data_IF_789751749572
#
_entry.id   IF_789751749572
#
_cell.length_a   1.000
_cell.length_b   1.000
_cell.length_c   1.000
_cell.angle_alpha   90.00
_cell.angle_beta   90.00
_cell.angle_gamma   90.00
#
_symmetry.space_group_name_H-M   'P 1'
#
loop_
_entity.id
_entity.type
_entity.pdbx_description
1 polymer ?
#
# COMPACT_ATOMS: atom_id res chain seq x y z
N UNK A 1 -5.77 14.28 -30.68
CA UNK A 1 -5.58 12.77 -29.93
C UNK A 1 -4.26 13.01 -29.18
N UNK A 2 -4.23 13.64 -28.24
CA UNK A 2 -2.93 13.85 -27.39
C UNK A 2 -1.98 12.73 -26.58
N UNK A 3 -0.36 12.94 -27.58
CA UNK A 3 0.12 11.58 -27.65
C UNK A 3 0.38 10.87 -25.79
N UNK A 4 -0.60 10.81 -24.72
CA UNK A 4 -0.61 11.07 -23.48
C UNK A 4 -1.50 10.10 -22.81
N UNK A 5 -2.55 9.31 -23.72
CA UNK A 5 -3.59 9.20 -23.27
C UNK A 5 -2.92 7.51 -23.50
N UNK A 6 -2.97 6.87 -22.68
CA UNK A 6 -3.33 5.06 -21.95
C UNK A 6 -4.83 5.41 -21.55
N UNK A 7 -5.44 5.33 -22.57
CA UNK A 7 -7.28 4.83 -22.09
C UNK A 7 -7.34 4.84 -20.33
N UNK A 8 -7.63 6.27 -20.58
CA UNK A 8 -8.14 7.02 -19.15
C UNK A 8 -7.49 6.87 -18.49
N UNK A 9 -5.98 6.36 -18.56
CA UNK A 9 -5.00 6.76 -17.04
C UNK A 9 -4.00 7.74 -17.46
N UNK A 10 -3.36 8.32 -16.95
CA UNK A 10 -2.26 9.03 -17.26
C UNK A 10 -0.44 8.78 -17.32
N UNK A 11 0.16 8.96 -18.19
CA UNK A 11 1.50 8.14 -18.29
C UNK A 11 2.47 8.19 -17.17
N UNK A 12 2.81 7.26 -16.13
CA UNK A 12 3.07 7.26 -14.79
C UNK A 12 4.45 8.20 -15.03
N UNK A 13 5.31 7.96 -15.90
CA UNK A 13 6.48 8.82 -16.27
C UNK A 13 6.44 10.42 -16.21
N UNK A 14 5.21 11.04 -16.29
CA UNK A 14 5.04 12.29 -15.66
C UNK A 14 4.70 12.34 -14.27
N UNK A 15 5.22 11.75 -13.57
CA UNK A 15 5.62 11.26 -11.82
C UNK A 15 6.91 12.27 -11.86
N UNK A 16 6.73 13.31 -11.45
CA UNK A 16 8.79 13.74 -10.75
C UNK A 16 8.74 12.58 -9.71
N UNK A 17 10.13 12.16 -10.36
CA UNK A 17 10.68 11.44 -9.96
C UNK A 17 10.74 9.65 -10.01
N UNK A 18 9.93 9.50 -10.71
CA UNK A 18 9.43 8.10 -11.55
C UNK A 18 10.42 7.75 -11.93
N UNK A 19 11.12 8.26 -13.07
CA UNK A 19 12.70 7.94 -13.91
C UNK A 19 13.43 7.54 -13.04
N UNK A 20 14.04 8.25 -11.97
CA UNK A 20 15.18 7.68 -11.02
C UNK A 20 14.72 6.88 -9.94
N UNK A 21 13.59 6.70 -9.50
CA UNK A 21 13.08 5.44 -8.92
C UNK A 21 13.11 4.09 -9.62
N UNK A 22 12.78 4.19 -10.98
CA UNK A 22 12.52 2.99 -11.91
C UNK A 22 13.80 2.65 -12.56
N UNK A 23 14.87 3.62 -12.33
CA UNK A 23 16.55 3.06 -12.57
C UNK A 23 17.36 2.87 -11.35
N UNK A 24 16.91 3.30 -10.09
CA UNK A 24 17.20 2.83 -9.28
C UNK A 24 16.57 1.44 -8.70
N UNK A 25 15.37 0.94 -8.89
CA UNK A 25 15.10 -0.36 -8.27
C UNK A 25 15.73 -1.41 -9.13
N UNK A 26 15.41 -0.91 -10.97
CA UNK A 26 16.14 -1.71 -11.58
C UNK A 26 17.62 -2.02 -11.30
N UNK A 27 18.30 -1.27 -10.91
CA UNK A 27 19.47 -1.45 -10.49
C UNK A 27 19.69 -2.57 -9.28
N UNK A 28 18.85 -2.31 -8.29
CA UNK A 28 18.43 -3.42 -7.36
C UNK A 28 18.60 -4.55 -7.59
N UNK A 29 17.29 -4.77 -8.29
CA UNK A 29 16.41 -5.70 -9.00
C UNK A 29 17.94 -6.81 -9.66
N UNK A 30 18.84 -6.22 -10.75
CA UNK A 30 20.02 -6.74 -11.79
C UNK A 30 21.25 -7.03 -10.34
N UNK A 31 21.09 -6.10 -9.78
CA UNK A 31 22.61 -6.68 -8.56
C UNK A 31 21.80 -7.73 -7.37
N UNK A 32 20.79 -7.70 -7.24
CA UNK A 32 20.20 -8.72 -5.89
C UNK A 32 20.07 -7.71 -4.82
N UNK A 33 20.12 -6.71 -4.82
CA UNK A 33 20.47 -6.04 -3.44
C UNK A 33 19.28 -6.23 -3.04
N UNK A 34 18.93 -5.67 -1.38
CA UNK A 34 17.97 -6.48 -0.94
C UNK A 34 17.50 -5.14 -0.36
N UNK A 35 16.11 -5.42 -1.04
CA UNK A 35 14.55 -4.14 -1.14
C UNK A 35 13.95 -4.55 0.15
N UNK A 36 13.79 -3.00 0.92
CA UNK A 36 12.73 -3.34 2.18
C UNK A 36 11.70 -2.15 1.97
N UNK A 37 10.73 -2.66 1.42
CA UNK A 37 9.28 -1.62 1.37
C UNK A 37 8.61 -1.48 2.79
N UNK A 38 8.66 -0.13 2.49
CA UNK A 38 8.34 0.39 4.67
C UNK A 38 7.03 1.15 4.39
N UNK A 39 6.23 0.36 4.86
CA UNK A 39 4.83 1.44 5.23
C UNK A 39 3.94 1.00 6.13
N UNK A 40 3.18 1.78 6.29
CA UNK A 40 1.95 2.10 7.41
C UNK A 40 1.09 1.48 7.50
N UNK A 41 0.71 1.08 8.73
CA UNK A 41 -0.56 -0.11 9.39
C UNK A 41 -1.79 -0.44 8.72
N UNK A 42 -2.55 0.94 8.09
CA UNK A 42 -3.49 0.60 7.17
C UNK A 42 -3.77 0.50 5.70
N UNK A 43 -4.95 0.33 5.43
CA UNK A 43 -5.59 -0.49 4.43
C UNK A 43 -4.55 -0.11 3.27
N UNK A 44 -4.65 1.36 2.98
CA UNK A 44 -3.78 1.83 1.92
C UNK A 44 -2.70 1.57 1.84
N UNK A 45 -1.93 1.51 2.31
CA UNK A 45 -0.65 0.87 2.86
C UNK A 45 -0.21 -0.25 2.83
N UNK A 46 -1.42 -1.00 3.71
CA UNK A 46 -1.22 -2.87 3.25
C UNK A 46 -1.41 -2.93 1.96
N UNK A 47 -2.45 -2.57 1.21
CA UNK A 47 -2.37 -2.94 -0.41
C UNK A 47 -1.39 -2.81 -1.07
N UNK A 48 -0.92 -0.88 -0.54
CA UNK A 48 0.48 -0.59 -1.61
C UNK A 48 1.74 -1.52 -1.05
N UNK A 49 2.07 -2.01 -0.11
CA UNK A 49 2.87 -2.74 0.11
C UNK A 49 2.76 -4.15 -0.33
N UNK A 50 1.93 -4.95 -0.27
CA UNK A 50 1.16 -6.10 -0.97
C UNK A 50 1.66 -6.25 -2.49
N UNK A 51 1.35 -5.00 -3.21
CA UNK A 51 1.06 -4.92 -4.17
C UNK A 51 3.32 -4.84 -5.26
N UNK A 52 3.85 -4.33 -4.32
CA UNK A 52 4.87 -3.80 -4.89
C UNK A 52 5.68 -5.46 -4.50
N UNK A 53 5.63 -5.89 -3.08
CA UNK A 53 6.27 -7.67 -2.74
C UNK A 53 5.63 -7.98 -3.84
N UNK A 54 4.29 -8.25 -4.12
CA UNK A 54 3.64 -9.41 -5.69
C UNK A 54 4.64 -9.30 -7.07
N UNK A 55 4.81 -7.88 -7.03
CA UNK A 55 5.38 -7.51 -8.08
C UNK A 55 7.05 -7.92 -8.47
N UNK A 56 7.67 -7.35 -7.53
CA UNK A 56 9.08 -7.81 -7.14
C UNK A 56 9.39 -8.72 -6.81
N UNK A 57 8.94 -9.58 -6.50
CA UNK A 57 8.78 -10.78 -6.05
C UNK A 57 8.55 -11.91 -7.46
N UNK A 58 7.86 -11.54 -8.05
CA UNK A 58 7.26 -11.85 -9.76
C UNK A 58 8.72 -11.60 -10.29
N UNK A 59 9.13 -10.64 -9.93
CA UNK A 59 10.43 -10.49 -10.96
C UNK A 59 11.72 -11.23 -9.91
N UNK A 60 11.73 -11.74 -9.57
CA UNK A 60 12.65 -12.58 -8.59
C UNK A 60 14.04 -11.54 -7.71
N UNK A 61 12.97 -10.58 -7.59
CA UNK A 61 14.11 -9.34 -6.48
C UNK A 61 13.81 -9.89 -4.97
N UNK A 62 15.11 -9.69 -4.57
CA UNK A 62 14.97 -9.82 -2.98
C UNK A 62 14.88 -8.86 -1.61
N UNK A 63 13.70 -8.89 -1.87
CA UNK A 63 12.32 -8.25 -1.50
C UNK A 63 11.75 -8.65 0.17
N UNK A 64 11.90 -7.99 0.61
CA UNK A 64 11.31 -7.99 1.94
C UNK A 64 10.17 -6.64 2.02
N UNK A 65 9.73 -6.63 3.25
CA UNK A 65 8.96 -5.46 4.12
C UNK A 65 9.11 -5.00 5.08
N UNK A 66 8.75 -4.23 5.54
CA UNK A 66 8.21 -3.85 7.37
C UNK A 66 7.81 -2.83 7.40
N UNK A 67 6.65 -2.83 8.29
CA UNK A 67 5.99 -2.56 8.82
C UNK A 67 5.94 -2.01 10.79
N UNK A 68 6.19 -0.55 10.53
CA UNK A 68 6.71 -0.49 11.89
C UNK A 68 4.94 -1.09 13.47
N UNK A 69 5.83 -1.57 14.45
CA UNK A 69 5.52 -2.35 15.62
C UNK A 69 4.70 -1.25 15.99
N UNK A 70 4.66 0.54 16.03
CA UNK A 70 4.02 1.12 17.32
C UNK A 70 3.44 2.21 15.90
N UNK A 71 1.47 2.41 16.35
CA UNK A 71 0.94 3.29 15.76
C UNK A 71 1.54 4.85 16.11
N UNK A 72 1.93 5.64 14.81
CA UNK A 72 2.79 6.72 15.46
C UNK A 72 1.63 7.99 14.80
N UNK A 73 1.61 9.30 15.56
CA UNK A 73 0.61 10.50 14.79
C UNK A 73 1.36 10.63 13.79
N UNK A 74 2.51 10.38 13.24
CA UNK A 74 3.47 11.37 12.19
C UNK A 74 3.68 9.45 11.32
N UNK A 75 3.59 9.65 10.04
CA UNK A 75 3.61 8.78 8.88
C UNK A 75 5.09 8.47 9.00
N UNK A 76 5.73 9.03 9.24
CA UNK A 76 7.65 9.07 8.93
C UNK A 76 8.43 7.85 9.00
N UNK A 77 9.56 8.17 8.07
CA UNK A 77 10.50 7.22 8.91
C UNK A 77 11.37 7.47 10.35
N UNK A 78 11.40 6.22 10.82
CA UNK A 78 12.08 6.21 12.32
C UNK A 78 13.40 5.60 12.02
N UNK A 79 14.69 6.72 13.09
CA UNK A 79 15.51 6.00 13.45
C UNK A 79 15.76 4.60 13.75
N UNK A 80 15.12 4.65 14.83
CA UNK A 80 14.91 3.28 15.41
C UNK A 80 14.66 2.34 14.91
N UNK A 81 13.10 2.26 13.63
CA UNK A 81 13.53 1.49 12.65
C UNK A 81 14.07 1.14 11.78
N UNK A 82 14.89 2.02 11.45
CA UNK A 82 15.92 1.80 10.17
C UNK A 82 17.61 1.18 11.19
N UNK A 83 17.77 1.37 12.19
CA UNK A 83 18.65 1.16 12.76
C UNK A 83 18.69 -0.48 13.58
N UNK A 84 17.20 -0.66 14.07
CA UNK A 84 17.26 -1.97 14.94
C UNK A 84 16.23 -3.09 14.07
N UNK A 85 15.70 -2.80 12.96
CA UNK A 85 15.37 -3.91 11.71
C UNK A 85 15.73 -4.07 10.42
N UNK A 86 15.61 -2.83 9.89
CA UNK A 86 15.50 -2.71 8.16
C UNK A 86 17.11 -2.71 8.19
N UNK A 87 18.00 -2.46 8.72
CA UNK A 87 19.84 -2.49 8.69
C UNK A 87 19.94 -3.97 8.85
N UNK A 88 19.11 -4.78 9.79
CA UNK A 88 19.50 -6.10 9.90
C UNK A 88 18.61 -7.25 9.05
N UNK A 89 17.60 -6.33 8.24
CA UNK A 89 17.10 -7.73 7.45
C UNK A 89 17.64 -7.22 5.84
N UNK A 90 19.47 -6.53 6.34
CA UNK A 90 20.48 -6.27 4.97
C UNK A 90 20.26 -5.29 4.31
N UNK A 91 19.12 -4.38 4.29
CA UNK A 91 18.60 -3.43 3.45
C UNK A 91 19.57 -2.86 2.23
N UNK A 92 19.40 -3.10 1.45
CA UNK A 92 20.59 -1.52 0.26
C UNK A 92 19.70 -0.61 0.09
N UNK A 93 17.77 -0.74 -0.66
CA UNK A 93 17.47 -0.16 -1.22
C UNK A 93 15.65 0.11 0.21
N UNK A 94 15.66 1.04 0.79
CA UNK A 94 14.35 1.51 1.15
C UNK A 94 13.24 1.99 0.07
N UNK A 95 12.50 1.26 -0.69
CA UNK A 95 10.67 1.88 -1.30
C UNK A 95 9.77 2.24 0.04
N UNK A 96 9.62 3.52 -0.01
CA UNK A 96 8.63 3.94 1.17
C UNK A 96 6.81 3.93 0.47
N UNK A 97 5.83 3.33 1.34
CA UNK A 97 5.10 3.88 0.73
C UNK A 97 3.81 4.56 1.62
N UNK A 98 3.41 5.66 1.29
CA UNK A 98 2.16 6.24 1.99
C UNK A 98 3.14 6.89 3.55
N UNK A 99 4.42 7.28 3.31
CA UNK A 99 4.87 7.49 4.89
C UNK A 99 5.51 9.11 3.87
N UNK A 100 5.56 10.07 4.98
CA UNK A 100 5.52 11.46 4.76
C UNK A 100 7.19 11.77 4.54
N UNK A 101 7.36 12.57 3.53
CA UNK A 101 8.68 13.24 3.37
C UNK A 101 9.44 13.99 4.44
N UNK A 102 8.74 14.38 5.72
CA UNK A 102 8.88 14.74 6.72
C UNK A 102 9.98 13.93 7.33
N UNK A 103 11.21 13.30 6.49
CA UNK A 103 12.25 12.54 7.59
C UNK A 103 13.25 12.67 7.59
N UNK A 104 13.97 13.80 7.26
CA UNK A 104 15.20 14.40 6.76
C UNK A 104 16.04 13.38 7.68
N UNK A 105 16.01 13.69 8.96
CA UNK A 105 16.97 13.14 9.95
C UNK A 105 17.48 11.32 9.23
N UNK A 106 15.81 10.79 9.31
CA UNK A 106 16.12 9.47 8.99
C UNK A 106 16.98 9.33 7.64
N UNK A 107 16.60 9.88 6.69
CA UNK A 107 17.05 10.10 5.62
C UNK A 107 18.48 10.42 5.30
N UNK A 108 18.81 11.07 6.45
CA UNK A 108 20.94 11.44 6.36
C UNK A 108 21.33 10.27 7.42
N UNK A 109 20.44 9.40 8.10
CA UNK A 109 20.79 8.15 8.72
C UNK A 109 21.19 6.53 7.72
N UNK A 110 20.42 6.72 6.77
CA UNK A 110 20.07 5.89 5.38
C UNK A 110 21.17 6.10 5.00
N UNK A 111 21.88 7.26 4.48
CA UNK A 111 22.98 7.76 3.90
C UNK A 111 23.93 7.25 4.36
N UNK A 112 24.45 7.53 5.93
CA UNK A 112 25.34 7.06 6.94
C UNK A 112 25.88 5.49 6.89
N UNK A 113 24.32 4.45 7.00
CA UNK A 113 23.97 2.99 6.45
C UNK A 113 24.40 2.79 5.55
N UNK A 114 24.72 3.45 4.30
CA UNK A 114 24.92 3.15 2.71
C UNK A 114 22.92 2.35 2.56
N UNK A 115 22.29 3.11 2.65
CA UNK A 115 21.08 2.50 2.36
C UNK A 115 20.43 3.47 1.40
N UNK A 116 20.03 3.10 0.31
CA UNK A 116 19.09 3.93 -0.67
C UNK A 116 17.66 4.32 -0.30
N UNK A 117 17.21 5.49 -0.77
CA UNK A 117 15.97 5.48 -0.10
C UNK A 117 15.21 6.09 -1.53
N UNK A 118 13.95 5.67 -1.91
CA UNK A 118 12.84 6.02 -2.97
C UNK A 118 11.39 6.13 -1.57
N UNK A 119 11.31 7.49 -2.06
CA UNK A 119 10.00 7.88 -0.85
C UNK A 119 8.70 7.83 -1.94
N UNK A 120 8.22 7.18 -1.89
CA UNK A 120 6.71 7.25 -2.69
C UNK A 120 5.29 7.70 -1.42
N UNK A 121 4.77 8.74 -2.12
CA UNK A 121 4.03 9.65 -1.05
C UNK A 121 3.02 9.90 -1.86
N UNK A 122 1.77 10.23 -1.37
CA UNK A 122 0.58 11.35 -1.99
C UNK A 122 0.33 12.58 -1.00
N UNK A 123 0.65 12.50 0.02
CA UNK A 123 0.45 14.25 0.88
C UNK A 123 0.81 15.37 0.51
N UNK A 124 0.16 16.26 0.78
CA UNK A 124 0.54 17.53 0.16
C UNK A 124 1.80 18.09 1.17
N UNK A 125 2.99 18.41 0.11
CA UNK A 125 4.17 19.03 1.14
C UNK A 125 4.15 20.50 0.60
N UNK A 126 5.36 20.98 1.62
CA UNK A 126 6.16 22.19 1.32
C UNK A 126 7.72 21.91 1.16
N UNK A 127 7.69 20.57 1.64
CA UNK A 127 9.65 20.38 1.81
C UNK A 127 10.25 19.98 0.48
N UNK A 128 11.33 20.34 0.06
CA UNK A 128 11.99 20.10 -1.05
C UNK A 128 12.54 19.21 -0.76
N UNK A 129 12.93 18.28 -0.87
CA UNK A 129 14.22 17.36 -0.82
C UNK A 129 14.91 17.31 -2.18
N UNK A 130 15.99 17.88 -2.71
CA UNK A 130 16.31 17.63 -3.87
C UNK A 130 17.65 16.44 -3.79
N UNK A 131 18.24 15.90 -2.78
CA UNK A 131 19.03 14.78 -2.43
C UNK A 131 18.71 13.63 -2.57
N UNK A 132 16.98 13.25 -2.73
CA UNK A 132 16.62 11.79 -3.03
C UNK A 132 15.53 11.63 -3.84
N UNK A 133 15.20 10.32 -4.19
CA UNK A 133 14.12 10.33 -4.96
C UNK A 133 13.17 10.21 -4.51
N UNK A 134 11.93 10.90 -4.72
CA UNK A 134 10.42 11.32 -4.53
C UNK A 134 9.68 11.33 -5.54
N UNK A 135 8.62 9.99 -5.06
CA UNK A 135 7.86 10.17 -6.29
C UNK A 135 6.33 10.40 -5.61
N UNK A 136 5.92 11.56 -5.78
CA UNK A 136 4.61 11.95 -4.98
C UNK A 136 3.89 13.14 -6.08
N UNK A 137 2.40 12.49 -6.26
CA UNK A 137 1.64 13.84 -7.38
C UNK A 137 1.88 15.12 -6.73
N UNK A 138 1.76 15.15 -5.01
CA UNK A 138 1.16 16.69 -4.64
C UNK A 138 2.95 17.15 -4.27
N UNK A 139 4.14 16.78 -4.93
CA UNK A 139 5.43 17.39 -4.32
C UNK A 139 5.26 18.86 -5.49
N UNK A 140 6.08 19.26 -4.96
CA UNK A 140 6.96 20.90 -5.58
C UNK A 140 7.12 20.45 -6.90
N UNK A 141 6.50 21.10 -8.32
CA UNK A 141 6.92 20.72 -9.29
C UNK A 141 6.61 19.74 -10.13
N UNK A 142 5.84 18.76 -9.47
CA UNK A 142 5.09 17.83 -9.87
C UNK A 142 3.86 17.73 -11.11
N UNK A 143 4.08 17.62 -12.41
CA UNK A 143 3.10 17.89 -13.42
C UNK A 143 2.38 17.06 -13.62
N UNK A 144 2.01 16.01 -12.94
CA UNK A 144 1.49 14.82 -13.01
C UNK A 144 -0.18 15.94 -12.71
N UNK A 145 -1.50 15.16 -13.92
CA UNK A 145 -2.36 15.99 -14.18
C UNK A 145 -3.07 15.63 -12.73
N UNK A 146 -3.19 14.40 -11.80
CA UNK A 146 -4.00 13.88 -11.19
C UNK A 146 -3.40 13.59 -9.93
N UNK A 147 -3.58 14.39 -8.89
CA UNK A 147 -3.60 14.77 -7.88
C UNK A 147 -3.66 13.63 -6.05
N UNK A 148 -4.95 13.22 -6.85
CA UNK A 148 -5.83 12.66 -5.47
C UNK A 148 -5.91 11.04 -5.28
N UNK A 149 -4.37 10.52 -6.49
CA UNK A 149 -3.71 9.45 -5.95
C UNK A 149 -4.09 9.13 -4.71
N UNK A 150 -4.27 7.45 -4.25
CA UNK A 150 -4.31 7.19 -2.96
C UNK A 150 -2.13 6.02 -2.99
N UNK A 151 -2.03 5.96 -1.73
CA UNK A 151 -0.91 5.50 -1.93
C UNK A 151 -0.76 3.81 -2.27
N UNK A 152 -1.69 2.93 -2.80
CA UNK A 152 -1.49 2.44 -3.39
C UNK A 152 -1.65 2.64 -5.17
N UNK A 153 -2.08 3.81 -5.05
CA UNK A 153 -2.51 4.45 -6.31
C UNK A 153 -1.20 5.12 -7.03
N UNK A 154 -0.28 5.30 -5.79
CA UNK A 154 1.15 5.54 -6.42
C UNK A 154 2.27 4.68 -6.61
N UNK A 155 1.82 3.33 -5.72
CA UNK A 155 2.66 2.61 -5.99
C UNK A 155 2.40 1.25 -7.04
N UNK A 156 1.05 1.64 -7.57
CA UNK A 156 0.24 1.31 -8.91
C UNK A 156 1.29 1.65 -10.38
N UNK A 157 1.17 3.14 -9.76
CA UNK A 157 1.80 3.83 -11.21
C UNK A 157 3.55 3.40 -11.05
N UNK A 158 4.03 3.54 -10.17
CA UNK A 158 5.64 2.37 -10.14
C UNK A 158 5.68 1.22 -10.43
N UNK A 159 4.40 0.44 -10.15
CA UNK A 159 4.40 -1.19 -10.46
C UNK A 159 3.96 -0.99 -11.87
N UNK A 160 3.73 -0.39 -12.66
CA UNK A 160 3.12 0.27 -14.08
C UNK A 160 4.35 0.48 -14.83
N UNK A 161 5.47 1.33 -14.28
CA UNK A 161 6.06 1.58 -14.85
C UNK A 161 7.20 0.34 -14.84
N UNK A 162 7.42 -0.28 -13.78
CA UNK A 162 8.46 -1.46 -13.71
C UNK A 162 7.89 -2.70 -14.79
N UNK A 163 6.80 -3.12 -14.50
CA UNK A 163 5.56 -3.26 -15.70
C UNK A 163 6.49 -3.31 -17.05
N UNK A 164 5.75 -1.88 -17.50
CA UNK A 164 6.33 -1.66 -18.82
C UNK A 164 8.12 -1.59 -19.12
N UNK A 165 8.71 -1.59 -18.39
CA UNK A 165 10.40 -2.04 -18.52
C UNK A 165 11.01 -3.68 -18.69
N UNK A 166 9.74 -4.13 -17.96
CA UNK A 166 9.90 -5.57 -18.06
C UNK A 166 9.21 -6.43 -18.74
N UNK A 167 8.16 -5.86 -19.51
CA UNK A 167 7.28 -6.23 -20.38
C UNK A 167 6.31 -6.52 -19.88
N UNK A 168 5.96 -7.24 -18.84
CA UNK A 168 5.07 -7.83 -18.14
C UNK A 168 3.79 -7.35 -18.25
N UNK A 169 2.99 -8.88 -18.88
CA UNK A 169 1.67 -8.79 -19.96
C UNK A 169 0.74 -8.49 -18.28
N UNK A 170 1.05 -8.76 -16.78
CA UNK A 170 0.00 -9.21 -15.69
C UNK A 170 -0.15 -8.35 -15.14
N UNK A 171 0.36 -7.29 -14.71
CA UNK A 171 0.12 -6.06 -14.29
C UNK A 171 -1.41 -5.73 -13.64
N UNK A 172 -2.33 -5.53 -14.70
CA UNK A 172 -3.38 -5.97 -14.63
C UNK A 172 -4.46 -6.62 -13.49
N UNK A 173 -3.84 -7.65 -13.34
CA UNK A 173 -4.18 -8.70 -12.76
C UNK A 173 -4.17 -8.35 -10.66
N UNK A 174 -3.54 -7.25 -10.64
CA UNK A 174 -3.76 -6.69 -9.58
C UNK A 174 -4.87 -5.30 -9.32
N UNK A 175 -5.82 -5.07 -10.06
CA UNK A 175 -6.22 -3.51 -10.39
C UNK A 175 -7.26 -4.31 -9.33
N UNK A 176 -7.87 -5.32 -8.78
CA UNK A 176 -8.53 -5.47 -7.94
C UNK A 176 -8.01 -5.37 -6.31
N UNK A 177 -6.70 -5.35 -6.12
CA UNK A 177 -6.06 -5.39 -4.98
C UNK A 177 -6.05 -3.75 -4.59
N UNK A 178 -5.23 -2.69 -5.96
CA UNK A 178 -5.41 -1.35 -6.00
C UNK A 178 -6.35 -0.50 -5.66
N UNK A 179 -7.95 -1.13 -6.01
CA UNK A 179 -9.17 -0.77 -6.04
C UNK A 179 -9.21 -0.68 -4.44
N UNK A 180 -9.41 -1.94 -3.87
CA UNK A 180 -9.36 -1.86 -2.36
C UNK A 180 -8.45 -1.27 -1.83
N UNK A 181 -7.45 -0.64 -1.88
CA UNK A 181 -6.79 0.52 -1.42
C UNK A 181 -7.16 1.85 -1.21
N UNK A 182 -7.68 2.08 -2.80
CA UNK A 182 -8.05 3.26 -3.40
C UNK A 182 -9.57 3.76 -2.72
N UNK A 183 -10.60 2.73 -2.42
CA UNK A 183 -11.50 3.03 -1.96
C UNK A 183 -11.94 3.12 -0.49
N UNK A 184 -10.68 2.75 0.29
CA UNK A 184 -10.07 2.41 2.25
C UNK A 184 -10.21 4.17 2.84
N UNK A 185 -9.86 4.76 2.27
CA UNK A 185 -9.46 5.99 2.24
C UNK A 185 -10.25 7.43 2.46
N UNK A 186 -11.22 6.82 1.52
CA UNK A 186 -12.02 8.19 1.29
C UNK A 186 -11.89 9.40 0.17
N UNK A 187 -10.49 8.98 -0.83
CA UNK A 187 -10.41 9.69 -1.91
C UNK A 187 -11.61 10.04 -2.76
N UNK A 188 -11.10 10.99 -3.39
CA UNK A 188 -12.47 10.90 -4.05
C UNK A 188 -12.46 10.24 -5.71
N UNK A 189 -13.65 9.69 -5.62
CA UNK A 189 -13.77 8.46 -6.64
C UNK A 189 -14.16 9.30 -8.31
N UNK A 190 -12.93 9.64 -8.68
CA UNK A 190 -13.21 10.79 -9.56
C UNK A 190 -11.60 10.72 -10.47
N UNK A 191 -11.80 11.03 -12.00
CA UNK A 191 -10.54 10.57 -12.85
C UNK A 191 -10.12 9.15 -12.79
N UNK A 192 -8.61 9.26 -12.35
CA UNK A 192 -8.19 8.07 -12.51
C UNK A 192 -8.78 6.88 -11.01
N UNK A 193 -8.95 7.70 -10.08
CA UNK A 193 -9.56 6.97 -8.62
C UNK A 193 -10.79 5.89 -9.84
N UNK A 194 -11.77 6.67 -10.87
CA UNK A 194 -12.96 6.24 -11.42
C UNK A 194 -12.50 4.83 -11.67
N UNK A 195 -11.47 5.40 -12.95
CA UNK A 195 -10.92 3.88 -13.62
C UNK A 195 -10.07 3.05 -13.23
N UNK A 196 -9.23 3.17 -11.70
CA UNK A 196 -8.82 2.32 -11.02
C UNK A 196 -9.82 1.24 -10.18
N UNK A 197 -11.19 1.82 -9.77
CA UNK A 197 -12.14 1.21 -9.42
C UNK A 197 -12.90 0.00 -10.64
N UNK A 198 -13.37 0.98 -11.24
CA UNK A 198 -13.87 0.48 -12.40
C UNK A 198 -13.55 -0.79 -13.25
N UNK A 199 -12.22 -0.86 -12.49
CA UNK A 199 -11.26 -1.90 -13.51
C UNK A 199 -10.99 -3.06 -12.45
N UNK A 200 -11.23 -2.88 -11.33
CA UNK A 200 -11.12 -3.54 -10.48
C UNK A 200 -12.00 -4.67 -9.91
N UNK A 201 -13.20 -3.81 -10.08
CA UNK A 201 -14.32 -4.40 -10.28
C UNK A 201 -14.91 -5.70 -10.82
N UNK A 202 -14.17 -5.12 -12.32
CA UNK A 202 -14.11 -6.38 -13.22
C UNK A 202 -13.02 -7.50 -12.77
N UNK A 203 -11.74 -6.93 -13.02
CA UNK A 203 -10.88 -7.97 -12.18
C UNK A 203 -11.01 -8.57 -11.03
N UNK A 204 -11.94 -7.98 -10.37
CA UNK A 204 -12.25 -8.94 -8.59
C UNK A 204 -13.31 -9.81 -9.18
N UNK A 205 -13.99 -10.09 -10.04
CA UNK A 205 -15.30 -11.13 -10.05
C UNK A 205 -14.23 -12.36 -10.64
N UNK A 206 -12.95 -12.10 -11.01
CA UNK A 206 -12.27 -12.95 -11.61
C UNK A 206 -11.03 -13.27 -11.14
N UNK A 207 -10.81 -12.58 -9.73
CA UNK A 207 -9.49 -12.39 -9.05
C UNK A 207 -8.97 -13.79 -8.68
N UNK A 208 -7.60 -13.37 -8.85
CA UNK A 208 -6.65 -14.53 -8.06
C UNK A 208 -5.94 -14.55 -7.50
N UNK A 209 -6.32 -13.62 -6.57
CA UNK A 209 -5.96 -13.30 -5.25
C UNK A 209 -6.52 -14.37 -3.91
N UNK A 210 -5.88 -15.55 -3.52
CA UNK A 210 -6.53 -16.32 -2.64
C UNK A 210 -6.66 -15.41 -1.50
N UNK A 211 -6.32 -14.51 -0.83
CA UNK A 211 -6.70 -13.27 0.06
C UNK A 211 -7.92 -12.99 -0.70
N UNK A 212 -8.20 -11.96 -1.53
CA UNK A 212 -9.42 -11.15 -1.56
C UNK A 212 -10.49 -12.53 -1.79
N UNK A 213 -10.06 -13.36 -2.49
CA UNK A 213 -11.20 -14.95 -2.63
C UNK A 213 -11.74 -15.14 -1.19
N UNK A 214 -10.53 -15.16 -0.25
CA UNK A 214 -11.34 -16.12 1.16
C UNK A 214 -11.84 -14.73 1.70
N UNK A 215 -12.31 -13.25 1.43
CA UNK A 215 -12.51 -12.48 2.40
C UNK A 215 -14.01 -12.52 1.44
N UNK A 216 -14.17 -12.93 0.55
CA UNK A 216 -15.33 -12.44 -0.34
C UNK A 216 -16.42 -14.13 0.10
N UNK A 217 -15.32 -15.15 0.19
CA UNK A 217 -16.16 -16.50 0.75
C UNK A 217 -16.73 -16.35 2.33
N UNK A 218 -15.82 -15.23 2.80
CA UNK A 218 -15.97 -15.72 4.48
C UNK A 218 -17.38 -14.58 5.00
N UNK A 219 -17.43 -13.38 3.71
CA UNK A 219 -18.54 -12.04 4.09
C UNK A 219 -19.53 -12.49 3.25
N UNK A 220 -19.66 -14.24 2.61
CA UNK A 220 -20.95 -14.08 1.77
C UNK A 220 -21.12 -12.80 0.58
N UNK A 221 -20.09 -12.46 -0.15
CA UNK A 221 -20.42 -11.29 -0.50
C UNK A 221 -21.17 -12.10 -2.15
N UNK A 222 -22.32 -12.05 -2.18
CA UNK A 222 -22.32 -12.57 -3.61
C UNK A 222 -22.49 -11.32 -4.64
N UNK A 223 -22.60 -10.45 -4.25
CA UNK A 223 -22.50 -9.02 -5.39
C UNK A 223 -21.67 -8.26 -5.11
N UNK A 224 -21.02 -7.71 -5.77
CA UNK A 224 -19.96 -6.14 -5.73
C UNK A 224 -20.18 -5.07 -5.12
N UNK A 225 -21.50 -5.25 -5.78
CA UNK A 225 -22.06 -3.85 -4.93
C UNK A 225 -22.14 -3.86 -3.61
N UNK A 226 -22.68 -5.07 -2.99
CA UNK A 226 -22.86 -5.39 -1.18
C UNK A 226 -21.22 -5.11 -0.71
N UNK A 227 -20.19 -5.67 -1.81
CA UNK A 227 -18.82 -5.60 -1.39
C UNK A 227 -18.63 -4.04 -1.19
N UNK A 228 -18.65 -3.35 -1.93
CA UNK A 228 -18.33 -2.04 -1.72
C UNK A 228 -18.81 -1.02 -1.04
N UNK A 229 -20.25 -1.36 -0.67
CA UNK A 229 -21.35 -0.63 0.06
C UNK A 229 -21.09 -1.27 1.59
N UNK A 230 -20.84 -2.59 1.53
CA UNK A 230 -20.52 -3.17 2.94
C UNK A 230 -19.13 -2.14 3.43
N UNK A 231 -19.31 -1.75 5.03
CA UNK A 231 -18.05 -1.34 5.16
C UNK A 231 -17.01 -2.33 5.54
N UNK A 232 -17.23 -3.68 4.51
CA UNK A 232 -16.36 -4.73 5.18
C UNK A 232 -14.60 -3.80 4.16
N UNK A 233 -14.20 -3.69 3.93
CA UNK A 233 -12.93 -2.87 3.50
C UNK A 233 -12.43 -2.14 4.59
N UNK A 234 -13.60 -1.24 5.09
CA UNK A 234 -13.62 -0.25 6.76
C UNK A 234 -13.40 -0.90 8.15
N UNK A 235 -13.85 -2.17 8.48
CA UNK A 235 -14.31 -2.86 9.04
C UNK A 235 -13.26 -4.01 9.22
N UNK A 236 -12.92 -4.72 8.63
CA UNK A 236 -12.03 -5.83 8.16
C UNK A 236 -10.70 -5.11 8.72
N UNK A 237 -10.20 -3.68 8.13
CA UNK A 237 -9.45 -2.97 8.20
C UNK A 237 -9.47 -1.65 8.94
N UNK A 238 -9.28 -1.42 10.09
CA UNK A 238 -9.07 -0.87 10.87
C UNK A 238 -8.73 0.88 10.62
N UNK A 239 -10.38 1.97 10.84
CA UNK A 239 -9.85 3.28 11.10
C UNK A 239 -8.71 3.74 11.79
N UNK A 240 -8.37 3.05 12.59
CA UNK A 240 -7.33 3.93 13.88
C UNK A 240 -6.96 2.52 15.18
N UNK A 241 -6.35 3.21 15.62
CA UNK A 241 -5.35 3.10 16.57
C UNK A 241 -5.85 2.18 18.18
N UNK A 242 -5.33 0.53 18.03
CA UNK A 242 -4.92 -0.39 18.67
C UNK A 242 -4.21 -0.65 18.75
N UNK A 243 -3.87 -1.63 19.82
CA UNK A 243 -2.06 -2.26 19.38
C UNK A 243 -2.09 -3.76 18.65
N UNK A 244 -3.74 -4.55 18.83
CA UNK A 244 -3.85 -5.76 18.31
C UNK A 244 -3.69 -5.25 16.45
N UNK A 245 -3.82 -4.17 16.18
CA UNK A 245 -4.10 -3.75 15.00
C UNK A 245 -2.76 -3.70 14.14
N UNK A 246 -1.59 -3.43 14.59
CA UNK A 246 -0.22 -3.49 14.01
C UNK A 246 0.07 -5.23 13.49
N UNK A 247 -0.31 -6.36 14.36
CA UNK A 247 -0.32 -7.31 14.15
C UNK A 247 -0.83 -7.98 13.09
N UNK A 248 -2.16 -7.51 13.23
CA UNK A 248 -3.10 -7.81 12.46
C UNK A 248 -2.75 -6.95 10.53
N UNK A 249 -1.79 -6.19 10.08
CA UNK A 249 -1.47 -5.31 9.32
C UNK A 249 -0.66 -6.58 9.05
N UNK A 250 0.32 -7.09 9.58
CA UNK A 250 1.51 -8.00 8.97
C UNK A 250 0.73 -9.33 8.52
N UNK A 251 -0.41 -9.90 9.13
CA UNK A 251 -0.63 -10.52 8.86
C UNK A 251 -2.05 -10.55 7.62
N UNK A 252 -2.51 -9.51 7.09
CA UNK A 252 -3.25 -8.44 6.22
C UNK A 252 -2.31 -8.76 4.68
N UNK A 253 -1.00 -7.95 4.64
CA UNK A 253 0.17 -8.56 4.15
C UNK A 253 -0.11 -9.91 3.43
N UNK A 254 0.64 -10.31 4.64
CA UNK A 254 0.40 -12.32 4.05
C UNK A 254 -0.55 -12.92 3.65
N UNK A 255 -2.04 -12.34 3.80
CA UNK A 255 -3.31 -12.49 3.17
C UNK A 255 -3.43 -12.03 1.60
N UNK A 256 -2.82 -10.97 1.35
CA UNK A 256 -2.60 -10.63 0.36
C UNK A 256 -1.69 -11.22 -0.50
N UNK A 257 -0.44 -11.70 0.13
CA UNK A 257 0.84 -11.95 -0.56
C UNK A 257 0.79 -13.49 -1.29
N UNK A 258 0.29 -14.48 0.06
CA UNK A 258 0.41 -15.51 -0.05
C UNK A 258 0.22 -16.52 -1.37
N UNK A 259 0.49 -17.39 -1.61
CA UNK A 259 0.45 -18.46 -2.78
C UNK A 259 -0.42 -19.71 -2.24
N UNK A 260 -0.91 -19.59 -1.22
CA UNK A 260 -1.80 -20.80 -0.80
C UNK A 260 -3.09 -20.61 -0.01
N UNK A 261 -3.79 -21.00 -0.53
CA UNK A 261 -5.45 -20.98 -0.56
C UNK A 261 -6.14 -21.39 0.91
N UNK A 262 -5.47 -22.20 1.56
CA UNK A 262 -5.71 -22.56 2.41
C UNK A 262 -5.20 -21.74 4.05
N UNK A 263 -3.86 -21.41 3.07
CA UNK A 263 -3.25 -20.07 4.43
C UNK A 263 -4.19 -19.14 4.21
N UNK A 264 -4.97 -18.32 3.38
CA UNK A 264 -5.35 -17.71 2.38
C UNK A 264 -6.50 -17.19 3.39
N UNK A 265 -7.29 -18.83 3.51
CA UNK A 265 -8.92 -18.62 4.33
C UNK A 265 -8.47 -19.14 5.54
N UNK A 266 -7.37 -19.61 6.25
CA UNK A 266 -6.78 -19.45 7.57
C UNK A 266 -7.26 -17.84 8.39
N UNK A 267 -6.06 -17.03 7.18
CA UNK A 267 -5.68 -15.79 7.70
C UNK A 267 -7.52 -15.27 7.96
N UNK A 268 -8.69 -15.12 6.49
CA UNK A 268 -9.34 -14.62 6.92
C UNK A 268 -10.21 -14.74 7.90
N UNK A 269 -10.61 -16.16 7.81
CA UNK A 269 -11.35 -16.54 9.50
C UNK A 269 -10.55 -15.54 10.44
N UNK A 270 -9.26 -15.71 10.71
CA UNK A 270 -8.78 -15.24 11.68
C UNK A 270 -9.02 -13.75 11.93
N UNK A 271 -8.87 -12.72 10.79
CA UNK A 271 -9.39 -11.63 10.54
C UNK A 271 -10.78 -11.44 10.84
N UNK A 272 -11.79 -11.82 10.35
CA UNK A 272 -13.32 -11.91 10.34
C UNK A 272 -13.56 -12.13 11.60
N UNK A 273 -12.85 -12.87 12.58
CA UNK A 273 -13.23 -13.51 13.67
C UNK A 273 -12.76 -11.90 14.85
N UNK A 274 -11.46 -11.62 14.70
CA UNK A 274 -11.12 -9.99 15.35
C UNK A 274 -11.90 -9.29 15.34
N UNK A 275 -12.47 -9.15 14.35
CA UNK A 275 -13.16 -7.50 13.86
C UNK A 275 -14.51 -8.16 14.63
N UNK A 276 -15.06 -9.55 14.62
CA UNK A 276 -16.48 -9.64 15.40
C UNK A 276 -15.97 -9.65 17.11
N UNK A 277 -15.24 -9.34 17.03
CA UNK A 277 -14.88 -9.35 18.64
C UNK A 277 -14.79 -7.84 19.54
N UNK A 278 -13.83 -7.11 18.40
CA UNK A 278 -13.56 -5.43 18.41
C UNK A 278 -15.06 -4.76 18.32
N UNK A 279 -15.63 -5.29 17.61
CA UNK A 279 -17.26 -4.68 17.10
C UNK A 279 -18.39 -4.83 18.54
N UNK A 280 -18.22 -6.20 19.14
CA UNK A 280 -19.29 -6.39 20.35
C UNK A 280 -18.40 -6.15 21.46
N UNK A 281 -17.22 -5.42 21.41
CA UNK A 281 -16.75 -4.75 22.56
C UNK A 281 -17.18 -3.42 23.04
N UNK A 282 -17.11 -2.51 21.46
CA UNK A 282 -17.00 -1.14 21.00
C UNK A 282 -18.69 -0.78 22.05
N UNK A 283 -19.54 -1.90 21.15
CA UNK A 283 -21.20 -1.46 21.06
C UNK A 283 -21.62 -1.71 22.62
N UNK A 284 -20.47 -2.70 23.48
CA UNK A 284 -20.63 -2.86 25.41
C UNK A 284 -20.03 -1.64 25.66
N UNK A 285 -19.29 -1.18 25.35
CA UNK A 285 -18.84 0.23 25.54
C UNK A 285 -19.44 1.37 26.03
N UNK A 286 -20.39 1.54 24.20
CA UNK A 286 -21.20 2.66 24.00
C UNK A 286 -22.71 2.58 25.24
N UNK A 287 -22.96 1.24 25.52
CA UNK A 287 -23.53 0.79 25.85
C UNK A 287 -23.91 1.16 28.01
N UNK A 288 -22.26 0.71 28.08
CA UNK A 288 -21.96 1.16 29.57
C UNK A 288 -21.76 2.76 29.50
N UNK A 289 -21.29 3.63 28.82
CA UNK A 289 -20.98 5.22 28.75
C UNK A 289 -22.07 5.75 28.85
N UNK A 290 -23.34 5.46 28.32
CA UNK A 290 -24.51 5.69 28.20
C UNK A 290 -25.86 5.36 29.73
N UNK A 291 -25.08 4.25 29.72
CA UNK A 291 -25.44 3.91 31.19
C UNK A 291 -24.94 4.70 32.36
N UNK A 292 -23.92 5.72 32.61
CA UNK A 292 -23.52 6.32 33.28
C UNK A 292 -23.97 7.94 33.38
N UNK A 293 -24.40 8.16 32.59
CA UNK A 293 -25.14 9.37 32.11
C UNK A 293 -26.68 9.53 32.89
N UNK A 294 -26.97 8.28 33.16
CA UNK A 294 -28.42 8.57 33.77
C UNK A 294 -28.42 8.36 35.35
#
# INVERSE_FOLDING_TARGET
MDEHYIKNTYNPLLLKGMKNALRRIIQAINEREKIVVYGYYDFDSITAISLLILVLRYLNADVEYFQPNEARANRNLNDNDIQNYIKYLGADLIITVGSTINSEKEIALCKELNIDIIVTDYHKTTNNMEDIIVVNPNQKGCNYPFKNLSAVGVAYKLAQTISSYYKMSCINKYTDLVMLGTISKGSPIVGENSYIVEEGLKQLSYTNNYGIRALLDDNNVNNIEEFINSNLTIDIFPKSNSMGRIDNAKIAIELFTTNDSYRAKQISKYLYNEIKRTNKRINKKEIQMNLQIV
#
